data_IF_227613384244
#
_entry.id   IF_227613384244
#
_cell.length_a   1.000
_cell.length_b   1.000
_cell.length_c   1.000
_cell.angle_alpha   90.00
_cell.angle_beta   90.00
_cell.angle_gamma   90.00
#
_symmetry.space_group_name_H-M   'P 1'
#
loop_
_entity.id
_entity.type
_entity.pdbx_description
1 polymer ?
#
# COMPACT_ATOMS: atom_id res chain seq x y z
N UNK A 1 3.78 23.34 19.27
CA UNK A 1 2.64 22.29 20.31
C UNK A 1 2.98 20.93 20.32
N UNK A 2 2.96 20.57 21.50
CA UNK A 2 3.11 19.20 21.40
C UNK A 2 1.62 18.93 22.08
N UNK A 3 1.30 17.24 21.90
CA UNK A 3 0.50 16.32 22.57
C UNK A 3 -0.14 16.71 24.05
N UNK A 4 1.00 16.73 24.55
CA UNK A 4 0.84 16.87 26.32
C UNK A 4 0.87 18.21 26.68
N UNK A 5 0.86 19.20 25.85
CA UNK A 5 0.56 20.52 26.21
C UNK A 5 -0.89 20.58 26.10
N UNK A 6 -1.29 19.93 24.90
CA UNK A 6 -2.79 20.35 24.34
C UNK A 6 -3.84 19.31 25.35
N UNK A 7 -3.61 18.35 25.82
CA UNK A 7 -4.03 17.51 27.06
C UNK A 7 -3.98 18.51 28.60
N UNK A 8 -2.84 18.90 28.67
CA UNK A 8 -2.66 20.02 29.65
C UNK A 8 -4.09 21.30 29.53
N UNK A 9 -4.15 21.74 28.19
CA UNK A 9 -5.05 22.94 28.23
C UNK A 9 -6.06 22.26 27.75
N UNK A 10 -6.91 21.39 27.34
CA UNK A 10 -7.87 20.25 27.58
C UNK A 10 -8.52 20.68 28.80
N UNK A 11 -7.28 19.90 29.97
CA UNK A 11 -7.81 19.49 31.11
C UNK A 11 -8.81 20.60 31.67
N UNK A 12 -8.30 22.09 31.46
CA UNK A 12 -8.55 22.94 32.06
C UNK A 12 -10.19 23.64 31.60
N UNK A 13 -10.69 22.89 30.80
CA UNK A 13 -11.83 23.38 30.45
C UNK A 13 -12.99 23.21 31.51
N UNK A 14 -13.82 23.27 30.95
CA UNK A 14 -15.71 22.87 32.18
C UNK A 14 -15.85 21.94 31.44
N UNK A 15 -16.14 20.46 32.11
CA UNK A 15 -17.05 19.84 31.73
C UNK A 15 -17.64 19.62 30.15
N UNK A 16 -18.39 21.10 30.34
CA UNK A 16 -19.37 21.21 28.88
C UNK A 16 -18.69 21.61 28.07
N UNK A 17 -17.40 21.83 27.78
CA UNK A 17 -16.44 22.19 27.05
C UNK A 17 -15.41 21.35 26.41
N UNK A 18 -15.58 20.27 27.54
CA UNK A 18 -14.74 19.30 26.73
C UNK A 18 -15.28 18.30 26.40
N UNK A 19 -16.74 18.31 26.23
CA UNK A 19 -18.30 17.62 25.13
C UNK A 19 -17.76 18.08 24.08
N UNK A 20 -18.01 19.53 24.30
CA UNK A 20 -17.79 20.27 22.81
C UNK A 20 -16.40 20.26 22.09
N UNK A 21 -15.49 19.99 22.95
CA UNK A 21 -13.95 19.80 22.30
C UNK A 21 -14.26 18.61 21.90
N UNK A 22 -14.60 17.32 22.38
CA UNK A 22 -14.70 15.97 22.08
C UNK A 22 -15.36 16.22 20.46
N UNK A 23 -16.84 16.41 20.17
CA UNK A 23 -17.82 16.40 19.45
C UNK A 23 -17.31 17.12 18.23
N UNK A 24 -16.53 18.37 18.61
CA UNK A 24 -15.55 18.57 17.04
C UNK A 24 -14.64 17.90 16.74
N UNK A 25 -13.92 16.98 17.42
CA UNK A 25 -12.53 16.40 16.88
C UNK A 25 -12.91 14.58 16.57
N UNK A 26 -14.06 14.10 17.01
CA UNK A 26 -14.21 12.67 17.05
C UNK A 26 -14.58 12.50 15.22
N UNK A 27 -15.44 13.59 15.01
CA UNK A 27 -16.00 13.36 12.95
C UNK A 27 -14.29 13.32 12.21
N UNK A 28 -13.26 13.88 12.62
CA UNK A 28 -12.57 13.97 12.12
C UNK A 28 -11.23 12.74 12.07
N UNK A 29 -11.53 12.40 13.27
CA UNK A 29 -10.53 11.42 13.70
C UNK A 29 -11.45 10.18 13.07
N UNK A 30 -12.64 9.92 13.52
CA UNK A 30 -13.61 8.96 12.71
C UNK A 30 -13.29 8.93 11.21
N UNK A 31 -13.17 10.10 10.44
CA UNK A 31 -12.78 10.09 9.08
C UNK A 31 -10.93 9.23 8.64
N UNK A 32 -10.26 9.81 9.19
CA UNK A 32 -8.91 9.03 9.45
C UNK A 32 -8.48 7.82 9.91
N UNK A 33 -9.71 7.19 10.33
CA UNK A 33 -9.77 5.68 11.39
C UNK A 33 -10.51 4.87 9.94
N UNK A 34 -11.43 5.50 9.04
CA UNK A 34 -12.26 4.91 8.01
C UNK A 34 -11.08 4.54 7.25
N UNK A 35 -10.57 3.21 7.21
CA UNK A 35 -9.64 2.50 6.15
C UNK A 35 -10.12 3.01 4.96
N UNK A 36 -9.51 3.38 4.30
CA UNK A 36 -9.28 4.03 2.61
C UNK A 36 -9.64 2.67 2.44
N UNK A 37 -11.15 2.48 1.60
CA UNK A 37 -11.70 1.57 0.96
C UNK A 37 -10.65 0.27 0.35
N UNK A 38 -10.39 -0.74 1.50
CA UNK A 38 -9.91 -2.01 1.34
C UNK A 38 -10.62 -2.12 -0.10
N UNK A 39 -10.11 -1.74 -1.52
CA UNK A 39 -10.53 -2.22 -2.65
C UNK A 39 -10.41 -3.54 -2.87
N UNK A 40 -11.59 -4.55 -3.42
CA UNK A 40 -10.94 -5.83 -3.31
C UNK A 40 -9.84 -6.02 -4.40
N UNK A 41 -8.60 -6.86 -3.72
CA UNK A 41 -7.57 -6.80 -4.26
C UNK A 41 -8.14 -7.75 -6.06
N UNK A 42 -7.67 -7.47 -7.15
CA UNK A 42 -8.05 -7.18 -8.19
C UNK A 42 -7.32 -8.80 -8.13
N UNK A 43 -7.77 -9.99 -8.84
CA UNK A 43 -7.03 -11.29 -8.67
C UNK A 43 -6.16 -11.52 -9.53
N UNK A 44 -4.81 -12.11 -9.22
CA UNK A 44 -3.30 -11.90 -10.49
C UNK A 44 -4.16 -13.27 -11.32
N UNK A 45 -4.77 -13.65 -11.21
CA UNK A 45 -5.12 -14.87 -11.95
C UNK A 45 -5.84 -14.24 -13.19
N UNK A 46 -5.43 -15.10 -14.07
CA UNK A 46 -5.68 -14.41 -15.80
C UNK A 46 -5.15 -13.10 -16.39
N UNK A 47 -4.03 -12.38 -15.18
CA UNK A 47 -3.12 -11.05 -15.96
C UNK A 47 -2.67 -11.16 -17.03
N UNK A 48 -2.41 -12.60 -17.22
CA UNK A 48 -1.62 -12.35 -18.63
C UNK A 48 -2.28 -13.78 -19.77
N UNK A 49 -3.76 -13.65 -19.36
CA UNK A 49 -4.18 -14.50 -20.51
C UNK A 49 -4.41 -13.87 -21.81
N UNK A 50 -4.38 -13.17 -22.11
CA UNK A 50 -3.99 -12.09 -23.18
C UNK A 50 -2.96 -12.56 -23.98
N UNK A 51 -1.56 -13.13 -23.19
CA UNK A 51 -0.75 -13.33 -23.75
C UNK A 51 -0.49 -15.03 -24.43
N UNK A 52 -1.65 -15.03 -24.59
CA UNK A 52 -1.76 -16.79 -25.17
C UNK A 52 -1.17 -17.85 -23.80
N UNK A 53 -0.83 -19.03 -25.27
CA UNK A 53 -0.26 -20.15 -23.91
C UNK A 53 1.41 -20.04 -23.72
N UNK A 54 1.65 -19.64 -22.91
CA UNK A 54 3.03 -20.25 -22.00
C UNK A 54 4.25 -20.91 -22.96
N UNK A 55 4.86 -20.00 -23.10
CA UNK A 55 5.87 -21.70 -24.07
C UNK A 55 6.30 -22.39 -22.89
N UNK A 56 6.74 -23.49 -23.54
CA UNK A 56 7.36 -24.81 -22.98
C UNK A 56 8.33 -24.59 -22.35
N UNK A 57 8.96 -25.49 -21.22
CA UNK A 57 10.10 -25.31 -20.75
C UNK A 57 11.51 -26.00 -21.71
N UNK A 58 11.00 -26.67 -22.85
CA UNK A 58 12.08 -27.01 -23.58
C UNK A 58 11.97 -25.50 -24.58
N UNK A 59 10.84 -24.81 -24.67
CA UNK A 59 11.59 -23.64 -25.33
C UNK A 59 12.01 -22.71 -24.73
N UNK A 60 11.33 -22.59 -23.76
CA UNK A 60 12.54 -21.59 -22.56
C UNK A 60 14.23 -21.84 -22.68
N UNK A 61 14.24 -23.13 -22.44
CA UNK A 61 15.37 -23.42 -22.03
C UNK A 61 16.51 -23.53 -23.76
N UNK A 62 15.60 -23.83 -24.79
CA UNK A 62 16.32 -23.18 -26.02
C UNK A 62 17.08 -21.73 -26.03
N UNK A 63 15.79 -20.99 -25.62
CA UNK A 63 15.93 -19.40 -25.95
C UNK A 63 17.09 -19.42 -24.85
N UNK A 64 17.01 -19.37 -23.32
CA UNK A 64 18.48 -19.15 -22.88
C UNK A 64 19.42 -19.58 -23.51
N UNK A 65 19.58 -20.48 -24.15
CA UNK A 65 21.02 -20.99 -24.55
C UNK A 65 21.36 -20.02 -25.53
N UNK A 66 20.29 -20.00 -26.64
CA UNK A 66 20.15 -18.57 -28.06
C UNK A 66 21.29 -17.63 -26.91
N UNK A 67 20.98 -17.25 -26.28
CA UNK A 67 20.66 -15.85 -26.27
C UNK A 67 22.40 -15.98 -24.59
N UNK A 68 22.53 -16.77 -24.22
CA UNK A 68 23.87 -17.09 -23.17
C UNK A 68 25.32 -17.47 -24.57
N UNK A 69 24.58 -17.73 -25.71
CA UNK A 69 25.53 -17.07 -26.68
C UNK A 69 25.98 -16.23 -27.06
N UNK A 70 25.44 -14.92 -26.41
CA UNK A 70 25.39 -13.43 -27.10
C UNK A 70 26.17 -12.31 -25.83
N UNK A 71 26.08 -12.99 -24.72
CA UNK A 71 26.93 -12.30 -23.66
C UNK A 71 28.14 -12.95 -23.63
N UNK A 72 28.91 -12.36 -24.50
CA UNK A 72 30.38 -11.96 -24.20
C UNK A 72 30.56 -11.67 -23.11
N UNK A 73 31.08 -12.42 -21.73
CA UNK A 73 31.71 -11.76 -20.76
C UNK A 73 32.70 -10.67 -21.10
N UNK A 74 32.49 -9.26 -21.35
CA UNK A 74 33.37 -8.54 -21.45
C UNK A 74 34.54 -8.77 -20.26
N UNK A 75 35.64 -9.20 -20.39
CA UNK A 75 36.26 -9.86 -19.55
C UNK A 75 37.15 -8.15 -18.89
N UNK A 76 36.89 -7.85 -16.97
CA UNK A 76 37.37 -6.87 -16.98
C UNK A 76 38.53 -7.12 -16.20
#
# INVERSE_FOLDING_TARGET
>A
MTLEQVIQQAKQLSALEKMRLIQAIAPDVEKELIPTEIKPRRSLWGICADLGQAPSAEDIDQVRQEIGLGFEREDI
#
